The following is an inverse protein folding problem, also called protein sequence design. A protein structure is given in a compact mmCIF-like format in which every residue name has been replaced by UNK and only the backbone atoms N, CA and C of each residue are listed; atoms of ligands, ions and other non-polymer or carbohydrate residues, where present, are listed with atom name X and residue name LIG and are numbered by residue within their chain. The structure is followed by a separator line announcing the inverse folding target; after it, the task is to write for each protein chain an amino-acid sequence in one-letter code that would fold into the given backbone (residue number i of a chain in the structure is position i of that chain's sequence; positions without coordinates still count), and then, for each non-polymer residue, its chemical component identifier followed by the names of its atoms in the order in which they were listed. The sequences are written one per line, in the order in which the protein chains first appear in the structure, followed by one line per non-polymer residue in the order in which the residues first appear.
data_IF_859206729169
#
_entry.id   IF_859206729169
#
_cell.length_a   1.000
_cell.length_b   1.000
_cell.length_c   1.000
_cell.angle_alpha   90.00
_cell.angle_beta   90.00
_cell.angle_gamma   90.00
#
_symmetry.space_group_name_H-M   'P 1'
#
loop_
_entity.id
_entity.type
_entity.pdbx_description
1 polymer ?
#
# COMPACT_ATOMS: atom_id res chain seq x y z
N UNK A 1 -18.21 -0.86 -18.22
CA UNK A 1 -17.07 -2.37 -17.83
C UNK A 1 -17.90 -2.79 -17.22
N UNK A 2 -18.02 -4.04 -18.29
CA UNK A 2 -18.50 -5.81 -17.53
C UNK A 2 -17.52 -6.19 -16.29
N UNK A 3 -18.31 -7.44 -15.92
CA UNK A 3 -17.89 -8.44 -14.60
C UNK A 3 -16.50 -8.63 -15.46
N UNK A 4 -16.38 -9.55 -17.04
CA UNK A 4 -15.65 -10.39 -17.27
C UNK A 4 -14.22 -9.35 -17.15
N UNK A 5 -14.75 -8.35 -17.93
CA UNK A 5 -13.35 -7.35 -18.61
C UNK A 5 -12.72 -6.59 -17.45
N UNK A 6 -13.49 -6.08 -16.48
CA UNK A 6 -12.76 -5.89 -15.10
C UNK A 6 -11.85 -7.29 -14.07
N UNK A 7 -12.48 -8.50 -14.09
CA UNK A 7 -11.42 -9.59 -13.88
C UNK A 7 -10.51 -9.58 -14.56
N UNK A 8 -10.17 -9.48 -15.73
CA UNK A 8 -8.80 -9.45 -16.71
C UNK A 8 -8.24 -8.65 -16.44
N UNK A 9 -8.70 -7.53 -16.50
CA UNK A 9 -8.22 -6.19 -16.22
C UNK A 9 -7.27 -6.32 -14.60
N UNK A 10 -7.98 -6.57 -13.92
CA UNK A 10 -7.46 -7.11 -12.39
C UNK A 10 -6.19 -7.97 -12.47
N UNK A 11 -6.43 -8.95 -13.22
CA UNK A 11 -5.65 -10.53 -13.83
C UNK A 11 -4.42 -9.84 -14.30
N UNK A 12 -4.32 -9.00 -15.18
CA UNK A 12 -3.56 -8.37 -15.96
C UNK A 12 -2.36 -7.58 -15.01
N UNK A 13 -3.17 -6.47 -14.46
CA UNK A 13 -2.77 -5.80 -13.39
C UNK A 13 -1.70 -6.72 -12.27
N UNK A 14 -2.08 -7.49 -11.37
CA UNK A 14 -1.51 -8.55 -11.14
C UNK A 14 -0.75 -9.53 -10.96
N UNK A 15 -0.50 -9.99 -12.86
CA UNK A 15 0.79 -10.80 -13.41
C UNK A 15 1.90 -9.88 -13.09
N UNK A 16 1.49 -8.24 -13.83
CA UNK A 16 2.68 -7.43 -13.72
C UNK A 16 3.27 -6.62 -12.70
N UNK A 17 2.54 -7.07 -11.87
CA UNK A 17 2.72 -6.61 -9.98
C UNK A 17 3.51 -8.03 -9.51
N UNK A 18 3.15 -9.24 -9.82
CA UNK A 18 4.02 -10.16 -9.14
C UNK A 18 5.41 -9.73 -9.60
N UNK A 19 6.32 -10.92 -8.25
CA UNK A 19 7.48 -10.54 -8.28
C UNK A 19 8.22 -11.86 -9.42
N UNK A 20 7.44 -13.10 -9.67
CA UNK A 20 7.54 -13.79 -10.46
C UNK A 20 5.94 -13.80 -11.40
N UNK A 21 6.08 -13.00 -12.44
CA UNK A 21 4.87 -13.35 -13.35
C UNK A 21 4.62 -14.36 -14.42
N UNK A 22 5.09 -15.52 -14.03
CA UNK A 22 4.96 -16.81 -15.23
C UNK A 22 4.92 -17.97 -14.11
N UNK A 23 4.68 -17.72 -12.69
CA UNK A 23 4.38 -18.96 -11.43
C UNK A 23 3.07 -19.19 -11.85
N UNK A 24 3.04 -20.35 -11.81
CA UNK A 24 0.97 -20.84 -11.48
C UNK A 24 0.43 -20.09 -9.86
N UNK A 25 -0.80 -19.92 -9.92
CA UNK A 25 -1.52 -19.21 -8.70
C UNK A 25 -2.42 -19.93 -8.31
N UNK A 26 -3.33 -19.85 -7.10
CA UNK A 26 -3.91 -20.31 -6.90
C UNK A 26 -5.03 -18.44 -6.49
N UNK A 27 -6.17 -18.68 -7.57
CA UNK A 27 -7.17 -17.86 -7.67
C UNK A 27 -7.43 -17.55 -5.96
N UNK A 28 -8.24 -18.25 -5.63
CA UNK A 28 -8.66 -18.31 -4.32
C UNK A 28 -7.70 -17.58 -3.12
N UNK A 29 -6.45 -17.07 -3.14
CA UNK A 29 -5.89 -16.38 -2.30
C UNK A 29 -4.64 -15.97 -3.38
N UNK A 30 -4.95 -15.16 -4.81
CA UNK A 30 -4.00 -14.60 -5.53
C UNK A 30 -3.13 -14.08 -4.93
N UNK A 31 -3.48 -12.65 -3.84
CA UNK A 31 -2.56 -11.89 -3.12
C UNK A 31 -1.41 -12.25 -2.23
N UNK A 32 -1.70 -13.39 -2.43
CA UNK A 32 -0.01 -14.26 -1.17
C UNK A 32 0.79 -14.34 -2.37
N UNK A 33 0.50 -14.72 -3.28
CA UNK A 33 1.26 -14.98 -4.79
C UNK A 33 1.73 -13.61 -5.57
N UNK A 34 2.12 -11.97 -4.74
CA UNK A 34 2.08 -10.95 -5.29
C UNK A 34 3.71 -11.08 -4.69
N UNK A 35 4.47 -11.44 -3.69
CA UNK A 35 5.29 -11.30 -3.13
C UNK A 35 6.23 -13.18 -4.16
N UNK A 36 7.71 -13.03 -4.00
CA UNK A 36 8.28 -14.50 -4.59
C UNK A 36 9.24 -14.41 -3.21
N UNK A 37 9.41 -16.03 -2.43
CA UNK A 37 8.46 -16.73 -2.76
C UNK A 37 6.94 -16.59 -2.41
N UNK A 38 6.11 -17.09 -2.35
CA UNK A 38 4.78 -16.60 -1.87
C UNK A 38 4.13 -16.95 -0.61
N UNK A 39 3.29 -16.19 -0.18
CA UNK A 39 3.09 -16.47 1.24
C UNK A 39 1.97 -17.61 1.50
N UNK A 40 1.75 -17.84 2.79
CA UNK A 40 0.96 -19.09 2.93
C UNK A 40 -0.35 -18.75 2.91
N UNK A 41 -1.71 -18.87 3.12
CA UNK A 41 -2.95 -18.55 2.53
C UNK A 41 -3.27 -17.06 3.44
N UNK A 42 -3.69 -15.96 3.48
CA UNK A 42 -3.59 -15.02 3.76
C UNK A 42 -2.81 -14.24 4.86
N UNK A 43 -1.80 -14.54 4.47
CA UNK A 43 -0.42 -14.16 5.75
C UNK A 43 0.46 -13.28 4.75
N UNK A 44 0.31 -12.61 3.22
CA UNK A 44 0.83 -11.86 2.80
C UNK A 44 1.22 -9.95 4.27
N UNK A 45 0.19 -9.95 4.33
CA UNK A 45 0.17 -9.22 5.57
C UNK A 45 1.04 -9.13 7.15
N UNK A 46 1.34 -10.10 6.76
CA UNK A 46 2.31 -10.52 8.34
C UNK A 46 3.53 -10.42 7.41
N UNK A 47 4.26 -9.56 6.83
CA UNK A 47 5.53 -9.26 6.83
C UNK A 47 5.96 -7.67 5.98
N UNK A 48 6.78 -6.97 6.29
CA UNK A 48 6.75 -5.85 5.88
C UNK A 48 6.83 -5.77 3.88
N UNK A 49 7.58 -6.49 3.26
CA UNK A 49 7.70 -6.45 1.79
C UNK A 49 6.44 -6.80 1.77
N UNK A 50 5.69 -7.91 1.97
CA UNK A 50 4.12 -8.18 1.46
C UNK A 50 3.09 -7.39 1.40
N UNK A 51 2.75 -6.63 2.95
CA UNK A 51 2.34 -5.55 2.97
C UNK A 51 2.31 -4.51 2.32
N UNK A 52 3.83 -4.17 1.74
CA UNK A 52 4.14 -2.86 0.86
C UNK A 52 4.00 -3.45 -0.40
N UNK A 53 3.89 -4.63 -0.92
CA UNK A 53 3.62 -5.28 -2.40
C UNK A 53 2.17 -5.23 -2.26
N UNK A 54 1.07 -5.57 -1.35
CA UNK A 54 -0.15 -5.79 -1.62
C UNK A 54 -0.77 -4.42 -1.79
N UNK A 55 -0.19 -3.40 -0.86
CA UNK A 55 -0.95 -1.98 -1.20
C UNK A 55 -0.39 -1.13 -2.62
N UNK A 56 0.57 -1.56 -2.80
CA UNK A 56 1.20 -1.10 -4.19
C UNK A 56 0.42 -1.76 -5.06
N UNK A 57 -0.21 -2.86 -5.14
CA UNK A 57 -1.04 -3.85 -5.93
C UNK A 57 -2.41 -2.94 -5.81
N UNK A 58 -3.26 -2.61 -4.85
CA UNK A 58 -4.40 -2.11 -4.67
C UNK A 58 -4.19 -0.73 -5.46
N UNK A 59 -3.25 0.14 -4.60
CA UNK A 59 -3.22 1.62 -5.27
C UNK A 59 -2.85 1.67 -7.19
N UNK A 60 -2.57 0.49 -7.79
CA UNK A 60 -2.31 0.40 -8.70
C UNK A 60 -4.25 -0.10 -9.58
N UNK A 61 -4.42 -0.58 -8.68
CA UNK A 61 -6.35 -0.76 -9.44
C UNK A 61 -7.07 0.38 -8.85
N UNK A 62 -6.72 1.21 -7.94
CA UNK A 62 -7.11 2.33 -7.41
C UNK A 62 -6.96 3.46 -8.82
N UNK A 63 -5.81 3.45 -9.03
CA UNK A 63 -5.27 4.45 -10.43
C UNK A 63 -6.21 3.70 -11.88
N UNK A 64 -5.95 2.25 -12.04
CA UNK A 64 -6.78 1.91 -13.13
C UNK A 64 -7.91 2.54 -13.04
N UNK A 65 -8.91 2.48 -12.37
CA UNK A 65 -10.64 2.13 -12.43
C UNK A 65 -10.70 3.41 -11.87
N UNK A 66 -10.22 4.38 -11.58
CA UNK A 66 -10.21 5.49 -10.75
C UNK A 66 -11.60 5.49 -9.43
N UNK A 67 -11.18 4.45 -8.50
CA UNK A 67 -11.88 4.38 -7.55
C UNK A 67 -10.93 4.60 -6.02
N UNK A 68 -11.56 4.91 -4.84
CA UNK A 68 -10.81 4.26 -3.45
C UNK A 68 -11.14 3.33 -3.20
N UNK A 69 -10.50 2.70 -2.33
CA UNK A 69 -10.92 1.81 -1.30
C UNK A 69 -10.84 2.21 -0.03
N UNK A 70 -11.78 2.08 0.69
CA UNK A 70 -11.73 2.73 2.26
C UNK A 70 -10.59 1.71 3.18
N UNK A 71 -9.86 2.23 4.39
CA UNK A 71 -8.93 1.01 4.89
C UNK A 71 -9.57 -0.05 5.12
N UNK A 72 -11.07 0.17 5.63
CA UNK A 72 -11.68 -1.28 5.66
C UNK A 72 -11.12 -2.47 5.07
N UNK A 73 -11.78 -1.74 3.57
CA UNK A 73 -11.36 -2.84 2.38
C UNK A 73 -10.25 -3.50 2.13
N UNK A 74 -8.60 -1.82 2.64
CA UNK A 74 -7.94 -2.45 2.35
C UNK A 74 -6.79 -3.35 3.36
N UNK A 75 -7.96 -3.45 4.58
CA UNK A 75 -7.54 -4.64 5.68
C UNK A 75 -7.95 -5.75 5.61
N UNK A 76 -8.64 -6.18 4.03
CA UNK A 76 -9.59 -7.34 4.40
C UNK A 76 -8.56 -8.05 2.96
N UNK A 77 -8.68 -9.20 2.72
CA UNK A 77 -8.29 -10.61 2.04
C UNK A 77 -9.39 -11.03 0.69
N UNK A 78 -8.88 -10.89 -0.52
CA UNK A 78 -9.44 -11.23 -1.66
C UNK A 78 -9.12 -12.64 -2.41
N UNK A 79 -9.98 -13.12 -2.79
CA UNK A 79 -10.12 -13.92 -4.06
C UNK A 79 -10.50 -12.70 -5.47
N UNK A 80 -10.04 -13.31 -6.19
CA UNK A 80 -10.58 -12.53 -7.34
C UNK A 80 -11.38 -12.18 -8.12
N UNK A 81 -12.24 -13.07 -7.68
CA UNK A 81 -13.94 -12.78 -7.63
C UNK A 81 -14.50 -11.73 -7.07
N UNK A 82 -14.30 -11.64 -5.76
CA UNK A 82 -14.17 -11.18 -4.49
C UNK A 82 -14.17 -9.44 -4.54
N UNK A 83 -13.02 -9.60 -5.16
CA UNK A 83 -12.51 -8.49 -5.70
C UNK A 83 -12.95 -7.51 -6.93
N UNK A 84 -12.78 -8.41 -7.38
CA UNK A 84 -13.81 -7.85 -9.02
C UNK A 84 -15.30 -7.25 -8.55
N UNK A 85 -16.02 -7.76 -7.96
CA UNK A 85 -16.89 -6.95 -7.20
C UNK A 85 -16.80 -6.08 -6.19
N UNK A 86 -15.95 -6.02 -5.65
CA UNK A 86 -16.01 -5.34 -5.22
C UNK A 86 -15.11 -3.70 -5.58
N UNK A 87 -14.54 -3.97 -7.22
CA UNK A 87 -14.37 -3.13 -7.90
C UNK A 87 -15.34 -2.38 -8.20
N UNK A 88 -16.09 -3.13 -9.06
CA UNK A 88 -17.77 -3.11 -9.60
C UNK A 88 -18.24 -1.93 -8.96
N UNK A 89 -18.51 -2.50 -7.62
CA UNK A 89 -19.29 -1.35 -6.68
C UNK A 89 -18.48 0.25 -6.32
N UNK A 90 -17.16 0.26 -6.16
CA UNK A 90 -17.02 1.39 -6.09
C UNK A 90 -16.37 2.33 -7.42
N UNK A 91 -16.51 1.36 -8.93
CA UNK A 91 -16.72 1.96 -10.13
C UNK A 91 -18.36 2.95 -9.89
N UNK A 92 -19.17 2.40 -9.37
CA UNK A 92 -20.70 2.72 -9.13
C UNK A 92 -20.64 4.11 -8.08
N UNK A 93 -20.26 3.89 -7.19
CA UNK A 93 -20.00 5.08 -5.96
C UNK A 93 -18.85 5.87 -5.80
N UNK A 94 -19.05 6.81 -7.31
CA UNK A 94 -18.24 8.31 -7.90
C UNK A 94 -17.93 9.01 -5.93
N UNK A 95 -19.92 9.59 -5.76
CA UNK A 95 -19.64 10.33 -4.87
C UNK A 95 -18.97 9.81 -3.41
N UNK A 96 -19.09 8.41 -3.08
CA UNK A 96 -18.10 7.64 -1.86
C UNK A 96 -16.51 7.89 -2.32
N UNK A 97 -15.65 7.76 -3.73
CA UNK A 97 -14.61 7.50 -3.98
C UNK A 97 -13.96 9.10 -3.38
N UNK A 98 -14.55 9.46 -3.77
CA UNK A 98 -14.16 11.49 -3.03
C UNK A 98 -14.31 12.12 -1.99
N UNK A 99 -15.35 11.38 -1.43
CA UNK A 99 -15.42 11.15 0.35
C UNK A 99 -14.24 10.69 0.97
N UNK A 100 -14.00 9.48 0.48
CA UNK A 100 -12.47 8.91 1.05
C UNK A 100 -11.24 9.07 0.62
N UNK A 101 -11.21 9.74 -0.28
CA UNK A 101 -9.81 10.94 -1.32
C UNK A 101 -9.75 12.06 -0.46
N UNK A 102 -11.09 12.59 0.03
CA UNK A 102 -11.13 13.75 1.06
C UNK A 102 -10.29 13.41 1.98
N UNK A 103 -11.07 12.47 2.83
CA UNK A 103 -10.33 12.05 4.50
C UNK A 103 -9.02 11.88 4.33
N UNK A 104 -8.49 11.02 3.37
CA UNK A 104 -6.77 10.88 3.07
C UNK A 104 -6.40 11.91 3.29
N UNK A 105 -6.91 12.99 2.62
CA UNK A 105 -6.24 14.41 2.03
C UNK A 105 -6.04 15.45 4.16
N UNK A 106 -7.63 15.13 4.01
CA UNK A 106 -7.42 15.64 5.72
C UNK A 106 -6.66 15.28 6.97
N UNK A 107 -6.31 13.59 6.52
CA UNK A 107 -5.38 13.18 7.39
C UNK A 107 -4.20 13.69 7.44
N UNK A 108 -4.01 14.69 8.08
CA UNK A 108 -2.53 15.57 8.69
C UNK A 108 -1.59 14.52 8.69
N UNK A 109 -0.39 14.89 7.83
CA UNK A 109 0.99 14.07 7.94
C UNK A 109 1.59 14.28 9.29
N UNK A 110 1.20 13.35 10.52
CA UNK A 110 1.69 13.81 11.73
C UNK A 110 3.36 12.53 11.55
N UNK A 111 4.10 13.92 11.79
CA UNK A 111 5.96 13.78 12.06
C UNK A 111 6.30 13.48 13.41
N UNK A 112 5.21 12.78 14.14
CA UNK A 112 4.93 12.81 15.74
C UNK A 112 6.20 11.24 15.80
N UNK A 113 6.01 10.38 14.76
CA UNK A 113 7.05 9.05 15.06
C UNK A 113 8.32 9.44 14.69
N UNK A 114 8.44 10.04 14.04
CA UNK A 114 9.95 10.73 12.90
C UNK A 114 10.64 11.98 14.51
N UNK A 115 9.83 12.22 14.71
CA UNK A 115 10.25 13.08 16.51
C UNK A 115 10.72 12.47 17.62
N UNK A 116 9.48 11.14 17.74
CA UNK A 116 9.84 9.95 18.82
C UNK A 116 11.44 9.61 18.44
N UNK A 117 11.67 9.00 17.03
CA UNK A 117 12.58 8.80 16.71
C UNK A 117 14.16 9.01 17.18
N UNK A 118 13.74 10.67 16.71
CA UNK A 118 15.10 11.79 16.42
C UNK A 118 15.40 11.94 18.03
N UNK A 119 14.30 11.91 19.49
CA UNK A 119 14.37 12.12 20.49
C UNK A 119 15.03 11.18 21.28
N UNK A 120 14.75 9.81 20.88
CA UNK A 120 15.21 8.29 21.07
C UNK A 120 16.92 8.29 21.24
N UNK A 121 16.86 8.58 19.80
CA UNK A 121 18.43 8.13 19.42
C UNK A 121 19.45 9.68 20.23
N UNK A 122 19.04 10.81 20.10
CA UNK A 122 19.36 11.89 20.85
C UNK A 122 19.72 11.19 22.19
N UNK A 123 18.66 10.73 22.91
CA UNK A 123 19.06 10.14 24.25
C UNK A 123 20.02 9.13 24.44
N UNK A 124 19.67 8.11 23.38
CA UNK A 124 20.99 6.88 23.05
C UNK A 124 22.83 7.44 23.01
N UNK A 125 22.56 8.65 22.39
CA UNK A 125 23.91 9.48 22.28
C UNK A 125 24.30 10.09 23.57
N UNK A 126 22.89 10.79 24.27
CA UNK A 126 23.58 11.45 25.42
C UNK A 126 24.14 10.41 26.85
N UNK A 127 23.35 9.37 27.02
CA UNK A 127 23.72 7.56 27.64
C UNK A 127 24.75 7.15 27.62
N UNK A 128 24.92 6.59 26.12
CA UNK A 128 26.38 6.27 25.99
C UNK A 128 27.76 6.81 25.32
N UNK A 129 27.46 7.98 25.13
CA UNK A 129 28.46 8.50 24.15
C UNK A 129 28.50 7.78 23.04
N UNK A 130 29.64 8.52 22.23
CA UNK A 130 29.71 7.81 20.86
C UNK A 130 30.79 6.90 20.67
N UNK A 131 29.92 5.31 20.65
CA UNK A 131 30.54 4.13 20.50
C UNK A 131 30.18 3.39 19.38
N UNK A 132 30.50 1.97 19.43
CA UNK A 132 30.13 1.38 18.05
C UNK A 132 29.18 0.88 17.83
N UNK A 133 28.10 0.75 19.23
CA UNK A 133 26.60 0.98 19.59
C UNK A 133 25.71 1.90 19.06
N UNK A 134 26.11 2.91 19.16
CA UNK A 134 25.47 4.54 18.95
C UNK A 134 25.64 4.36 17.21
N UNK A 135 26.77 3.91 16.75
CA UNK A 135 27.05 4.09 15.24
C UNK A 135 26.02 3.12 14.69
N UNK A 136 25.80 1.96 14.60
CA UNK A 136 25.18 0.61 14.30
C UNK A 136 23.58 1.59 14.59
N UNK A 137 23.09 1.81 15.68
CA UNK A 137 22.07 2.66 16.27
C UNK A 137 21.61 3.16 15.52
N UNK A 138 22.29 4.54 15.01
CA UNK A 138 22.40 5.68 14.23
C UNK A 138 21.90 5.21 12.67
N UNK A 139 22.64 4.32 12.07
CA UNK A 139 22.07 3.42 10.93
C UNK A 139 20.73 3.10 10.66
N UNK A 140 20.63 2.25 11.76
CA UNK A 140 19.24 1.43 11.83
C UNK A 140 18.03 2.18 11.63
N UNK A 141 18.41 3.81 12.49
CA UNK A 141 17.70 4.62 12.84
C UNK A 141 17.39 5.56 11.63
N UNK A 142 18.24 5.32 10.41
CA UNK A 142 18.49 5.49 9.21
C UNK A 142 17.84 5.15 8.29
N UNK A 143 18.16 3.93 8.36
CA UNK A 143 16.98 2.82 7.21
C UNK A 143 15.54 2.94 7.61
N UNK A 144 15.10 3.26 8.80
CA UNK A 144 13.68 3.16 9.52
C UNK A 144 12.96 4.35 9.03
N UNK A 145 13.94 5.73 9.45
CA UNK A 145 13.01 6.86 8.57
C UNK A 145 13.34 7.15 7.21
N UNK A 146 14.29 6.58 6.63
CA UNK A 146 14.30 6.18 4.99
C UNK A 146 13.11 5.62 4.39
N UNK A 147 12.87 4.51 4.74
CA UNK A 147 11.48 3.75 4.94
C UNK A 147 10.35 4.23 4.98
N UNK A 148 9.96 5.17 6.43
CA UNK A 148 8.94 6.02 6.59
C UNK A 148 8.74 6.99 5.54
N UNK A 149 10.03 7.70 5.35
CA UNK A 149 9.79 9.21 5.00
C UNK A 149 9.34 8.39 3.14
N UNK A 150 9.91 7.30 2.85
CA UNK A 150 9.87 6.66 1.54
C UNK A 150 8.11 6.38 1.02
N UNK A 151 7.82 5.80 2.03
CA UNK A 151 6.66 5.20 1.96
C UNK A 151 5.03 6.46 1.86
N UNK A 152 5.62 7.69 2.90
CA UNK A 152 4.91 9.20 2.66
C UNK A 152 5.13 9.64 1.59
N UNK A 153 6.18 10.06 0.94
CA UNK A 153 6.45 10.56 -0.62
C UNK A 153 5.26 9.68 -1.49
N UNK A 154 5.60 8.29 -1.54
CA UNK A 154 4.81 7.66 -2.58
C UNK A 154 3.27 7.92 -2.35
N UNK A 155 2.89 7.75 -1.21
CA UNK A 155 1.17 7.74 -0.83
C UNK A 155 1.15 8.87 -1.30
N UNK A 156 1.77 10.43 -1.09
CA UNK A 156 1.44 11.45 -1.42
C UNK A 156 1.33 11.62 -2.99
N UNK A 157 2.43 11.27 -3.70
CA UNK A 157 2.43 10.67 -4.99
C UNK A 157 1.26 10.12 -5.75
N UNK A 158 0.87 8.96 -4.78
CA UNK A 158 -0.29 8.51 -5.28
C UNK A 158 -1.90 9.20 -5.23
N UNK A 159 -1.73 9.94 -4.34
CA UNK A 159 -3.21 10.64 -3.49
C UNK A 159 -3.21 11.67 -4.52
N UNK A 160 -1.93 12.11 -5.01
CA UNK A 160 -1.77 13.56 -6.16
C UNK A 160 -2.07 12.93 -7.61
N UNK A 161 -2.29 11.90 -8.02
CA UNK A 161 -2.54 11.04 -9.01
C UNK A 161 -4.34 10.69 -9.13
N UNK A 162 -4.42 10.30 -8.13
CA UNK A 162 -6.14 10.29 -7.99
C UNK A 162 -6.66 11.59 -7.79
N UNK A 163 -6.18 12.61 -6.99
CA UNK A 163 -7.26 13.92 -7.39
C UNK A 163 -6.94 14.30 -8.80
N UNK A 164 -6.09 13.93 -9.91
CA UNK A 164 -5.88 14.50 -11.41
C UNK A 164 -7.65 13.40 -11.82
N UNK A 165 -7.26 12.18 -11.83
CA UNK A 165 -7.90 11.11 -12.16
C UNK A 165 -9.32 11.18 -12.06
N UNK A 166 -9.66 12.17 -10.40
CA UNK A 166 -10.88 11.75 -10.48
C UNK A 166 -11.51 13.00 -10.70
N UNK A 167 -11.12 14.18 -11.14
CA UNK A 167 -10.91 15.68 -11.34
C UNK A 167 -11.17 15.60 -13.09
N UNK A 168 -10.60 14.85 -13.84
CA UNK A 168 -10.48 14.38 -14.93
C UNK A 168 -11.87 13.35 -15.77
N UNK A 169 -12.21 12.97 -15.03
CA UNK A 169 -13.53 12.18 -14.99
C UNK A 169 -14.73 12.50 -14.76
N UNK A 170 -14.92 14.24 -14.97
CA UNK A 170 -15.79 15.39 -14.61
C UNK A 170 -16.93 15.47 -16.11
#
# INVERSE_FOLDING_TARGET
MTEPEVRNKILEIFKSERSNSSAEFNESHFMDFLTNPAHEKNTIKNSFRGVRKYYRFMDKLELEFGICFSLSDLDRYYSVDKLTKKVLERIKKGKGNKMILQRRNEEKEKYIFELILLIILAGLFYWQGINWISIIATIIFGIIIYWILSSKIYNKAHIKKMNERLMMNK
#
